data_IF_317871477790
#
_entry.id   IF_317871477790
#
_cell.length_a   1.000
_cell.length_b   1.000
_cell.length_c   1.000
_cell.angle_alpha   90.00
_cell.angle_beta   90.00
_cell.angle_gamma   90.00
#
_symmetry.space_group_name_H-M   'P 1'
#
loop_
_entity.id
_entity.type
_entity.pdbx_description
1 polymer ?
#
# COMPACT_ATOMS: atom_id res chain seq x y z
N UNK A 1 -1.86 -10.26 -24.22
CA UNK A 1 -1.81 -10.27 -22.66
C UNK A 1 -2.30 -10.27 -21.46
N UNK A 2 -2.42 -11.01 -20.61
CA UNK A 2 -3.16 -11.08 -19.39
C UNK A 2 -3.20 -9.68 -18.81
N UNK A 3 -4.46 -9.54 -18.72
CA UNK A 3 -4.92 -7.92 -17.75
C UNK A 3 -4.55 -8.46 -15.94
N UNK A 4 -3.69 -7.41 -16.09
CA UNK A 4 -3.08 -6.81 -14.56
C UNK A 4 -3.98 -5.91 -13.75
N UNK A 5 -4.09 -6.13 -12.50
CA UNK A 5 -3.96 -4.89 -11.47
C UNK A 5 -3.18 -4.89 -10.18
N UNK A 6 -2.84 -3.90 -9.99
CA UNK A 6 -2.21 -3.72 -9.04
C UNK A 6 -3.21 -2.51 -7.56
N UNK A 7 -2.99 -3.81 -6.80
CA UNK A 7 -4.08 -3.21 -5.31
C UNK A 7 -3.26 -2.54 -4.82
N UNK A 8 -3.22 -1.31 -4.02
CA UNK A 8 -3.16 -1.08 -2.31
C UNK A 8 -4.08 -1.13 -1.31
N UNK A 9 -3.89 -2.04 -0.47
CA UNK A 9 -4.75 -1.88 0.90
C UNK A 9 -4.05 -0.50 1.95
N UNK A 10 -4.24 0.44 2.14
CA UNK A 10 -3.93 1.31 3.12
C UNK A 10 -4.06 0.74 4.39
N UNK A 11 -2.62 0.84 4.90
CA UNK A 11 -2.59 0.10 6.71
C UNK A 11 -3.33 0.56 7.62
N UNK A 12 -3.59 2.48 7.66
CA UNK A 12 -4.63 2.53 8.32
C UNK A 12 -6.29 2.42 7.84
N UNK A 13 -6.36 1.65 6.57
CA UNK A 13 -7.19 1.22 6.34
C UNK A 13 -7.79 -0.38 6.86
N UNK A 14 -6.94 -1.00 6.84
CA UNK A 14 -6.78 -2.75 7.61
C UNK A 14 -6.50 -2.76 8.68
N UNK A 15 -6.13 -1.67 9.80
CA UNK A 15 -5.88 -1.38 10.89
C UNK A 15 -6.34 -0.48 12.01
N UNK A 16 -6.59 -0.40 12.88
CA UNK A 16 -6.55 0.66 13.94
C UNK A 16 -5.69 1.67 14.23
N UNK A 17 -5.85 2.64 13.66
CA UNK A 17 -4.86 3.76 14.19
C UNK A 17 -4.29 3.81 15.14
N UNK A 18 -5.61 3.80 16.33
CA UNK A 18 -5.20 3.81 17.51
C UNK A 18 -4.37 2.80 19.03
N UNK A 19 -4.55 1.56 18.26
CA UNK A 19 -4.19 0.37 18.62
C UNK A 19 -2.82 -0.16 18.88
N UNK A 20 -2.27 -0.72 19.18
CA UNK A 20 -0.97 -1.56 18.47
C UNK A 20 -1.66 -3.13 18.27
N UNK A 21 -0.95 -3.61 16.79
CA UNK A 21 -1.75 -4.34 16.28
C UNK A 21 -2.85 -4.94 16.68
N UNK A 22 -3.82 -4.33 16.13
CA UNK A 22 -5.31 -4.24 16.05
C UNK A 22 -5.45 -4.06 14.19
N UNK A 23 -6.69 -5.54 14.06
CA UNK A 23 -6.65 -5.71 12.78
C UNK A 23 -7.83 -4.99 12.30
N UNK A 24 -8.85 -4.58 11.22
CA UNK A 24 -9.88 -4.34 11.23
C UNK A 24 -10.31 -5.51 10.25
N UNK A 25 -10.94 -6.77 11.24
CA UNK A 25 -11.04 -7.75 10.12
C UNK A 25 -12.56 -7.88 9.26
N UNK A 26 -13.47 -6.52 9.83
CA UNK A 26 -14.80 -6.51 8.85
C UNK A 26 -14.33 -5.64 7.50
N UNK A 27 -12.76 -4.63 7.55
CA UNK A 27 -12.43 -4.58 6.45
C UNK A 27 -11.88 -5.69 5.73
N UNK A 28 -10.39 -6.14 5.80
CA UNK A 28 -10.19 -6.99 5.63
C UNK A 28 -11.16 -8.32 4.76
N UNK A 29 -12.23 -8.76 5.39
CA UNK A 29 -12.93 -9.33 4.99
C UNK A 29 -13.73 -9.19 3.42
N UNK A 30 -14.16 -8.08 3.46
CA UNK A 30 -14.93 -7.22 2.68
C UNK A 30 -13.88 -7.01 1.35
N UNK A 31 -12.51 -6.27 1.94
CA UNK A 31 -11.43 -6.57 0.74
C UNK A 31 -11.67 -7.70 -0.05
N UNK A 32 -11.09 -8.68 0.35
CA UNK A 32 -11.03 -10.29 0.26
C UNK A 32 -11.82 -10.55 -0.59
N UNK A 33 -13.01 -10.69 -0.09
CA UNK A 33 -14.55 -10.48 -0.88
C UNK A 33 -14.74 -10.07 -2.24
N UNK A 34 -13.99 -8.43 -2.41
CA UNK A 34 -14.04 -7.65 -3.69
C UNK A 34 -12.62 -8.18 -4.83
N UNK A 35 -11.99 -8.82 -4.15
CA UNK A 35 -10.64 -9.39 -4.74
C UNK A 35 -11.30 -10.88 -5.53
N UNK A 36 -12.04 -11.59 -4.60
CA UNK A 36 -12.46 -13.02 -5.33
C UNK A 36 -13.05 -12.50 -6.77
N UNK A 37 -14.19 -11.42 -6.81
CA UNK A 37 -14.69 -11.15 -8.24
C UNK A 37 -13.63 -10.43 -8.59
N UNK A 38 -12.61 -9.58 -8.70
CA UNK A 38 -11.65 -9.88 -9.66
C UNK A 38 -11.28 -10.88 -10.24
N UNK A 39 -10.34 -11.76 -9.47
CA UNK A 39 -10.12 -12.98 -9.60
C UNK A 39 -11.25 -13.96 -10.74
N UNK A 40 -12.31 -13.83 -10.49
CA UNK A 40 -13.28 -14.87 -10.59
C UNK A 40 -13.34 -14.40 -12.30
N UNK A 41 -13.51 -12.77 -12.45
CA UNK A 41 -13.63 -12.05 -13.80
C UNK A 41 -12.42 -12.35 -14.57
N UNK A 42 -10.99 -12.89 -14.06
CA UNK A 42 -9.93 -13.43 -14.90
C UNK A 42 -8.91 -12.39 -14.78
N UNK A 43 -9.41 -11.50 -13.59
CA UNK A 43 -8.12 -10.15 -13.51
C UNK A 43 -6.56 -11.10 -13.32
N UNK A 44 -5.89 -11.01 -13.42
CA UNK A 44 -4.27 -11.28 -12.64
C UNK A 44 -4.10 -9.86 -11.19
N UNK A 45 -3.97 -10.59 -10.33
CA UNK A 45 -4.02 -9.52 -9.07
C UNK A 45 -2.40 -9.23 -8.58
N UNK A 46 -1.88 -8.52 -8.36
CA UNK A 46 -1.27 -8.16 -7.38
C UNK A 46 -1.81 -7.08 -6.17
N UNK A 47 -1.63 -7.27 -5.12
CA UNK A 47 -1.85 -7.24 -3.89
C UNK A 47 -0.21 -6.66 -2.92
N UNK A 48 -0.55 -5.29 -2.51
CA UNK A 48 0.12 -5.21 -1.20
C UNK A 48 -0.44 -4.17 -0.41
N UNK A 49 -0.37 -4.62 0.28
CA UNK A 49 -0.71 -3.71 2.03
C UNK A 49 0.12 -2.78 2.60
N UNK A 50 -0.14 -1.95 3.19
CA UNK A 50 0.35 -1.23 4.20
C UNK A 50 0.59 -1.67 5.88
N UNK A 51 1.34 -0.88 6.20
CA UNK A 51 2.07 -1.20 7.92
C UNK A 51 0.86 -1.15 8.73
N UNK A 52 -0.03 -0.26 8.84
CA UNK A 52 -1.11 0.45 9.83
C UNK A 52 -0.20 0.27 11.12
N UNK A 53 -0.90 -0.26 12.30
CA UNK A 53 -0.72 -0.31 13.62
C UNK A 53 0.52 -1.38 14.41
N UNK A 54 1.01 -2.42 12.94
CA UNK A 54 1.91 -3.23 13.41
C UNK A 54 3.10 -2.62 13.43
N UNK A 55 3.23 -1.87 12.29
CA UNK A 55 4.78 -1.27 11.24
C UNK A 55 5.27 -0.09 12.26
N UNK A 56 4.17 1.17 12.00
CA UNK A 56 4.55 2.06 12.36
C UNK A 56 5.01 2.76 13.38
N UNK A 57 4.18 2.36 14.50
CA UNK A 57 5.04 2.79 15.94
C UNK A 57 6.09 2.51 16.21
N UNK A 58 6.30 0.91 15.77
CA UNK A 58 7.95 0.75 16.26
C UNK A 58 8.99 1.01 15.71
N UNK A 59 8.48 1.08 14.36
CA UNK A 59 9.41 1.99 13.14
C UNK A 59 9.71 3.36 13.71
N UNK A 60 9.33 4.30 13.49
CA UNK A 60 9.23 5.36 14.27
C UNK A 60 10.13 5.54 15.73
N UNK A 61 9.55 4.55 16.43
CA UNK A 61 10.04 4.96 17.72
C UNK A 61 11.72 4.42 17.79
N UNK A 62 12.23 3.39 17.19
CA UNK A 62 13.47 2.93 16.82
C UNK A 62 13.84 3.80 15.39
N UNK A 63 13.45 5.06 15.02
CA UNK A 63 13.60 5.39 13.79
C UNK A 63 14.61 4.75 12.94
N UNK A 64 13.52 3.83 12.46
CA UNK A 64 14.00 2.70 11.29
C UNK A 64 14.11 3.38 9.65
N UNK A 65 13.35 4.49 9.76
CA UNK A 65 12.74 5.41 8.42
C UNK A 65 14.27 5.91 8.02
N UNK A 66 15.04 6.57 8.82
CA UNK A 66 16.44 6.91 9.03
C UNK A 66 17.76 5.86 8.84
N UNK A 67 17.60 5.18 8.95
CA UNK A 67 19.07 4.30 8.70
C UNK A 67 18.97 4.03 10.14
N UNK A 68 20.47 3.46 10.64
CA UNK A 68 21.74 3.41 11.13
C UNK A 68 21.75 4.73 12.04
N UNK A 69 21.79 4.79 13.39
CA UNK A 69 22.17 5.91 14.24
C UNK A 69 22.79 5.71 15.87
N UNK A 70 23.12 6.63 16.27
CA UNK A 70 23.44 6.40 17.25
C UNK A 70 22.38 5.74 18.16
N UNK A 71 23.16 4.65 18.97
CA UNK A 71 22.62 4.11 19.92
C UNK A 71 21.87 5.11 21.14
N UNK A 72 22.16 5.90 21.24
CA UNK A 72 21.61 6.67 22.47
C UNK A 72 20.35 7.82 22.02
N UNK A 73 19.87 7.50 20.15
CA UNK A 73 19.14 8.46 19.57
C UNK A 73 18.03 7.40 19.66
N UNK A 74 17.86 6.08 20.47
CA UNK A 74 16.81 5.08 20.63
C UNK A 74 16.58 5.03 21.56
N UNK A 75 15.01 4.17 21.78
CA UNK A 75 15.02 3.62 22.73
C UNK A 75 15.89 2.25 23.85
N UNK A 76 16.12 2.10 24.70
CA UNK A 76 17.29 1.57 25.33
C UNK A 76 16.68 -0.06 25.65
N UNK A 77 14.82 -0.03 25.21
CA UNK A 77 14.49 -1.15 25.62
C UNK A 77 14.94 -2.52 24.97
N UNK A 78 15.04 -2.05 23.45
CA UNK A 78 16.05 -2.87 22.38
C UNK A 78 17.03 -2.27 21.48
N UNK A 79 17.94 -2.95 20.37
CA UNK A 79 18.80 -2.33 19.65
C UNK A 79 18.16 -2.32 18.44
N UNK A 80 18.37 -1.66 17.71
CA UNK A 80 17.85 -1.29 15.85
C UNK A 80 17.60 -2.43 15.66
N UNK A 81 18.84 -3.44 15.69
CA UNK A 81 18.48 -4.63 15.15
C UNK A 81 17.46 -5.85 15.55
N UNK A 82 17.68 -5.56 16.99
CA UNK A 82 16.18 -6.34 17.24
C UNK A 82 14.91 -5.38 17.04
N UNK A 83 14.73 -4.11 16.70
CA UNK A 83 13.51 -3.60 16.26
C UNK A 83 13.52 -3.72 14.97
N UNK A 84 14.19 -4.34 14.35
CA UNK A 84 14.07 -4.11 12.10
C UNK A 84 13.74 -5.81 12.50
N UNK A 85 14.16 -6.69 12.87
CA UNK A 85 13.67 -8.21 13.09
C UNK A 85 12.38 -8.00 13.72
N UNK A 86 11.95 -7.18 14.94
CA UNK A 86 10.53 -7.41 15.38
C UNK A 86 9.43 -6.80 14.43
N UNK A 87 9.88 -5.66 13.73
CA UNK A 87 9.08 -5.21 12.78
C UNK A 87 8.72 -6.11 11.68
N UNK A 88 10.07 -6.98 11.02
CA UNK A 88 9.42 -8.06 10.12
C UNK A 88 8.41 -9.03 10.58
N UNK A 89 8.94 -9.34 12.09
CA UNK A 89 7.99 -10.08 12.57
C UNK A 89 6.15 -9.73 12.66
N UNK A 90 6.39 -8.36 12.70
CA UNK A 90 4.72 -7.91 12.90
C UNK A 90 4.14 -7.54 11.73
N UNK A 91 5.22 -7.34 10.72
CA UNK A 91 4.43 -7.29 9.19
C UNK A 91 3.72 -8.74 8.31
N UNK A 92 4.69 -9.80 8.91
CA UNK A 92 4.19 -11.36 8.96
C UNK A 92 3.20 -11.73 9.39
N UNK A 93 2.91 -11.11 10.69
CA UNK A 93 1.46 -11.49 11.21
C UNK A 93 0.65 -11.28 10.34
N UNK A 94 0.71 -9.38 10.15
CA UNK A 94 -0.46 -8.47 9.96
C UNK A 94 -0.97 -9.26 8.12
N UNK A 95 0.11 -10.23 7.57
CA UNK A 95 0.27 -10.45 6.02
C UNK A 95 -0.45 -11.62 6.63
N UNK A 96 -0.02 -12.41 7.26
CA UNK A 96 -1.24 -13.58 7.80
C UNK A 96 -2.46 -13.56 8.19
N UNK A 97 -3.58 -12.33 8.93
CA UNK A 97 -4.89 -12.00 8.54
C UNK A 97 -4.99 -11.80 6.98
N UNK A 98 -4.21 -11.10 6.10
CA UNK A 98 -4.56 -10.91 5.11
C UNK A 98 -4.85 -12.13 4.41
N UNK A 99 -3.69 -12.88 3.86
CA UNK A 99 -3.65 -14.37 3.65
C UNK A 99 -5.22 -15.81 4.31
N UNK A 100 -4.77 -15.11 5.65
CA UNK A 100 -6.73 -15.67 6.04
C UNK A 100 -8.01 -15.26 5.15
N UNK A 101 -7.91 -14.22 5.58
CA UNK A 101 -8.93 -13.59 5.01
C UNK A 101 -9.18 -13.65 3.17
N UNK A 102 -8.06 -14.03 2.94
CA UNK A 102 -8.12 -14.25 1.24
C UNK A 102 -8.56 -15.77 0.83
N UNK A 103 -7.90 -16.47 1.67
CA UNK A 103 -8.58 -18.11 2.09
C UNK A 103 -9.63 -17.89 2.39
N UNK A 104 -10.48 -17.83 2.71
CA UNK A 104 -11.89 -17.54 3.85
C UNK A 104 -12.83 -17.23 2.24
N UNK A 105 -12.42 -16.50 1.25
CA UNK A 105 -13.31 -16.42 0.04
C UNK A 105 -12.68 -16.68 -1.30
N UNK A 106 -12.01 -18.09 -0.62
CA UNK A 106 -11.39 -18.98 -2.09
C UNK A 106 -10.25 -18.18 -3.10
N UNK A 107 -9.62 -17.11 -2.20
CA UNK A 107 -8.45 -16.55 -3.55
C UNK A 107 -7.52 -17.22 -3.44
N UNK A 108 -6.32 -17.84 -3.93
CA UNK A 108 -5.52 -18.49 -4.16
C UNK A 108 -4.21 -17.52 -3.89
N UNK A 109 -3.10 -17.53 -3.00
CA UNK A 109 -2.34 -16.69 -2.54
C UNK A 109 -1.02 -16.91 -2.35
N UNK A 110 0.29 -15.71 -2.77
CA UNK A 110 1.19 -16.36 -2.70
C UNK A 110 1.96 -14.55 -1.92
N UNK A 111 3.11 -15.37 -1.25
CA UNK A 111 3.19 -13.86 -0.54
C UNK A 111 4.76 -13.98 -0.65
N UNK A 112 5.15 -12.84 -0.83
CA UNK A 112 6.38 -12.23 -0.66
C UNK A 112 6.75 -11.09 0.09
N UNK A 113 7.11 -11.70 1.32
CA UNK A 113 8.15 -10.50 2.23
C UNK A 113 8.89 -9.24 1.51
N UNK A 114 9.20 -8.26 1.66
CA UNK A 114 10.22 -7.66 0.59
C UNK A 114 11.51 -7.57 1.63
N UNK A 115 11.88 -7.80 2.61
CA UNK A 115 13.20 -8.23 3.52
C UNK A 115 14.14 -9.14 2.60
N UNK A 116 13.25 -9.89 1.88
CA UNK A 116 13.66 -11.23 0.85
C UNK A 116 14.30 -11.31 -0.37
N UNK A 117 13.83 -9.98 -0.61
CA UNK A 117 14.16 -10.10 -2.36
C UNK A 117 14.50 -8.59 -2.89
N UNK A 118 14.40 -7.57 -2.16
CA UNK A 118 13.95 -6.32 -2.09
C UNK A 118 15.25 -5.48 -1.21
N UNK A 119 15.99 -4.40 -2.15
CA UNK A 119 17.37 -3.85 -0.94
C UNK A 119 16.94 -2.42 -1.47
N UNK A 120 17.30 -1.66 -0.36
CA UNK A 120 17.37 0.25 -0.52
C UNK A 120 15.81 0.28 -0.72
N UNK A 121 16.02 1.85 -0.94
CA UNK A 121 14.32 2.36 -0.03
C UNK A 121 13.63 3.32 -1.34
N UNK A 122 12.71 3.53 -1.34
CA UNK A 122 12.12 4.45 -2.23
C UNK A 122 11.72 3.95 -4.11
N UNK A 123 11.43 5.04 -4.20
CA UNK A 123 10.95 4.10 -5.97
C UNK A 123 11.79 3.15 -7.07
N UNK A 124 12.78 4.07 -6.81
CA UNK A 124 14.23 3.21 -7.63
C UNK A 124 15.22 1.79 -6.30
N UNK A 125 14.43 1.33 -5.69
CA UNK A 125 14.90 0.27 -4.52
C UNK A 125 14.59 -1.05 -5.90
N UNK A 126 16.21 -1.39 -5.71
CA UNK A 126 16.48 -2.60 -6.30
C UNK A 126 15.23 -4.37 -5.91
N UNK A 127 15.55 -4.59 -6.05
CA UNK A 127 14.37 -6.14 -6.37
C UNK A 127 14.13 -6.89 -7.77
N UNK A 128 14.00 -8.06 -7.64
CA UNK A 128 13.54 -9.33 -8.93
C UNK A 128 11.88 -9.25 -9.35
N UNK A 129 11.67 -8.27 -9.46
CA UNK A 129 9.97 -8.61 -9.97
C UNK A 129 9.54 -9.86 -10.97
N UNK A 130 10.40 -10.41 -11.33
CA UNK A 130 10.19 -12.31 -12.11
C UNK A 130 9.50 -12.85 -11.35
N UNK A 131 9.24 -12.37 -10.14
CA UNK A 131 8.39 -13.87 -9.60
C UNK A 131 6.93 -13.20 -9.43
N UNK A 132 6.67 -11.91 -9.45
CA UNK A 132 5.38 -11.43 -9.85
C UNK A 132 5.05 -11.56 -11.40
N UNK A 133 5.83 -11.29 -12.37
CA UNK A 133 5.55 -11.49 -13.64
C UNK A 133 5.05 -12.97 -14.33
N UNK A 134 5.59 -13.98 -13.07
CA UNK A 134 5.61 -15.39 -13.63
C UNK A 134 4.39 -15.80 -12.88
N UNK A 135 3.74 -15.36 -11.87
CA UNK A 135 2.68 -15.91 -11.25
C UNK A 135 1.33 -16.47 -12.13
N UNK A 136 1.67 -17.69 -11.55
CA UNK A 136 0.02 -18.75 -12.40
C UNK A 136 -1.19 -17.91 -12.45
N UNK A 137 -2.28 -18.36 -13.35
CA UNK A 137 -3.65 -17.71 -13.10
C UNK A 137 -4.15 -17.65 -11.94
N UNK A 138 -4.75 -16.81 -11.66
CA UNK A 138 -6.05 -17.05 -10.16
C UNK A 138 -5.03 -17.25 -8.77
N UNK A 139 -3.59 -16.83 -9.19
CA UNK A 139 -2.90 -16.84 -7.98
C UNK A 139 -2.72 -15.20 -7.66
N UNK A 140 -2.94 -14.92 -6.76
CA UNK A 140 -2.89 -13.38 -5.96
C UNK A 140 -1.19 -13.56 -5.59
N UNK A 141 -0.65 -12.51 -6.27
CA UNK A 141 0.85 -12.24 -5.27
C UNK A 141 0.46 -11.10 -4.29
N UNK A 142 1.18 -11.55 -2.87
CA UNK A 142 0.81 -10.46 -2.06
C UNK A 142 2.19 -10.19 -1.47
N UNK A 143 2.45 -8.95 -1.36
CA UNK A 143 3.44 -8.53 -0.64
C UNK A 143 2.91 -6.82 0.37
N UNK A 144 3.87 -6.37 0.87
CA UNK A 144 3.87 -5.65 1.81
C UNK A 144 4.67 -4.31 2.14
N UNK A 145 4.75 -3.16 2.96
CA UNK A 145 5.42 -2.30 3.27
C UNK A 145 6.29 -3.16 4.58
N UNK A 146 7.71 -2.60 3.78
CA UNK A 146 8.98 -3.59 5.20
C UNK A 146 10.35 -2.97 5.52
N UNK A 147 10.31 -3.31 6.38
CA UNK A 147 11.96 -3.04 6.25
C UNK A 147 13.10 -3.84 5.71
N UNK A 148 13.86 -3.48 4.94
CA UNK A 148 14.87 -3.48 3.48
C UNK A 148 16.24 -3.73 4.19
N UNK A 149 16.92 -4.23 3.92
CA UNK A 149 18.31 -3.64 4.28
C UNK A 149 18.99 -2.99 3.11
N UNK A 150 19.84 -2.21 3.49
CA UNK A 150 19.93 -0.59 2.80
C UNK A 150 21.79 -0.86 2.29
N UNK A 151 22.24 -0.58 1.42
CA UNK A 151 23.77 -0.37 1.28
C UNK A 151 24.40 1.03 1.75
N UNK A 152 25.48 0.94 1.77
CA UNK A 152 25.96 1.95 2.34
C UNK A 152 25.68 2.33 4.34
N UNK A 153 26.08 3.63 5.09
CA UNK A 153 25.83 3.55 6.29
C UNK A 153 24.66 3.59 6.91
N UNK A 154 23.49 3.54 5.61
CA UNK A 154 21.91 3.54 6.37
C UNK A 154 21.93 1.86 6.86
N UNK A 155 22.11 0.99 6.17
CA UNK A 155 22.20 -0.78 6.40
C UNK A 155 20.52 -1.53 6.29
N UNK A 156 19.81 -0.30 6.52
CA UNK A 156 18.48 -0.17 6.47
C UNK A 156 17.64 0.12 6.31
N UNK A 157 16.28 0.29 5.85
CA UNK A 157 15.41 1.80 5.85
C UNK A 157 14.14 1.18 5.44
N UNK A 158 13.18 1.95 5.54
CA UNK A 158 11.73 0.90 5.44
C UNK A 158 11.39 1.30 3.52
N UNK A 159 10.93 0.29 3.72
CA UNK A 159 10.80 0.24 1.67
C UNK A 159 9.23 0.48 1.63
N UNK A 160 8.70 1.39 1.68
CA UNK A 160 6.77 1.70 1.55
C UNK A 160 6.11 1.03 0.46
N UNK A 161 5.16 0.33 0.77
CA UNK A 161 4.19 -0.07 -0.07
C UNK A 161 3.87 1.11 -0.98
N UNK A 162 3.43 2.10 -1.16
CA UNK A 162 3.73 3.08 -2.32
C UNK A 162 4.66 3.49 -2.93
N UNK A 163 6.05 2.97 -2.65
CA UNK A 163 7.16 2.54 -3.61
C UNK A 163 7.14 1.85 -4.47
N UNK A 164 6.31 0.39 -4.19
CA UNK A 164 6.16 -1.07 -4.15
C UNK A 164 5.43 -0.78 -5.20
N UNK A 165 4.01 -0.26 -5.00
CA UNK A 165 3.08 -0.32 -6.45
C UNK A 165 3.46 0.58 -6.90
N UNK A 166 3.95 1.53 -7.27
CA UNK A 166 4.93 2.09 -8.23
C UNK A 166 5.71 0.80 -9.63
N UNK A 167 6.72 0.75 -8.83
CA UNK A 167 7.26 0.15 -9.86
C UNK A 167 6.70 -1.37 -10.14
N UNK A 168 5.85 -2.16 -9.38
CA UNK A 168 5.20 -3.04 -9.79
C UNK A 168 3.82 -2.39 -10.95
N UNK A 169 3.65 -1.57 -10.90
CA UNK A 169 2.75 -0.96 -11.96
C UNK A 169 3.35 -0.51 -13.12
N UNK A 170 4.77 0.04 -12.94
CA UNK A 170 5.37 0.88 -14.31
C UNK A 170 6.08 -0.53 -14.75
N UNK A 171 6.66 -1.53 -13.91
CA UNK A 171 7.49 -2.75 -14.96
C UNK A 171 6.97 -3.97 -15.08
N UNK A 172 5.98 -4.19 -13.93
CA UNK A 172 4.96 -5.57 -14.91
C UNK A 172 4.49 -5.42 -15.92
N UNK A 173 4.56 -6.98 -16.83
CA UNK A 173 3.98 -6.95 -18.07
C UNK A 173 2.41 -6.98 -17.94
N UNK A 174 1.67 -6.12 -18.67
CA UNK A 174 -0.27 -6.32 -18.79
C UNK A 174 -0.66 -5.72 -17.49
N UNK A 175 -0.11 -4.77 -17.09
CA UNK A 175 -0.69 -4.07 -15.70
C UNK A 175 -1.57 -3.04 -16.35
N UNK A 176 -2.55 -2.45 -16.28
CA UNK A 176 -3.73 -1.57 -16.80
C UNK A 176 -4.31 -0.88 -15.88
N UNK A 177 -4.58 -0.80 -14.43
CA UNK A 177 -4.77 0.11 -13.29
C UNK A 177 -3.96 -0.50 -11.89
N UNK A 178 -3.87 0.89 -11.11
CA UNK A 178 -3.24 0.57 -10.27
C UNK A 178 -4.65 1.36 -9.22
N UNK A 179 -4.47 0.78 -8.20
CA UNK A 179 -5.96 1.12 -7.34
C UNK A 179 -5.47 1.15 -5.60
N UNK A 180 -5.96 2.40 -5.64
CA UNK A 180 -5.34 2.29 -4.01
C UNK A 180 -6.72 2.52 -3.24
N UNK A 181 -6.83 1.55 -2.29
CA UNK A 181 -8.39 1.31 -0.81
C UNK A 181 -7.38 2.09 -0.05
N UNK A 182 -8.23 3.30 0.43
CA UNK A 182 -8.37 3.93 1.40
C UNK A 182 -9.13 4.00 2.32
N UNK A 183 -8.67 4.67 4.08
CA UNK A 183 -9.48 4.05 4.79
C UNK A 183 -10.15 6.06 5.05
N UNK A 184 -11.63 6.32 5.85
CA UNK A 184 -11.64 7.68 5.90
C UNK A 184 -12.21 8.54 4.95
N UNK A 185 -11.72 7.91 4.09
CA UNK A 185 -12.03 9.13 2.60
C UNK A 185 -12.60 8.39 1.20
N UNK A 186 -13.10 8.67 0.78
CA UNK A 186 -13.51 8.44 -1.02
C UNK A 186 -12.54 8.57 -2.26
N UNK A 187 -12.07 9.39 -1.97
CA UNK A 187 -10.46 10.04 -2.87
C UNK A 187 -10.01 10.62 -2.14
N UNK A 188 -9.44 11.57 -2.88
CA UNK A 188 -8.41 12.94 -2.71
C UNK A 188 -9.45 14.27 -2.76
N UNK A 189 -9.74 14.66 -1.57
CA UNK A 189 -10.28 15.76 -1.09
C UNK A 189 -9.20 17.14 -1.42
N UNK A 190 -10.04 18.37 -2.11
CA UNK A 190 -9.53 19.70 -2.27
C UNK A 190 -9.45 20.64 -0.88
N UNK A 191 -10.15 19.93 0.16
CA UNK A 191 -9.86 20.55 1.73
C UNK A 191 -9.77 19.50 2.86
N UNK A 192 -9.25 19.86 3.60
CA UNK A 192 -9.73 18.65 5.14
C UNK A 192 -11.23 18.70 5.16
N UNK A 193 -12.07 17.75 5.59
CA UNK A 193 -13.16 17.44 5.94
C UNK A 193 -13.52 18.11 6.96
N UNK A 194 -14.72 19.54 6.64
CA UNK A 194 -14.98 20.30 8.12
C UNK A 194 -16.24 19.77 9.09
N UNK A 195 -17.05 18.12 8.53
CA UNK A 195 -17.66 17.29 9.34
C UNK A 195 -17.91 16.30 8.57
N UNK A 196 -18.78 15.70 9.05
CA UNK A 196 -19.31 14.26 8.72
C UNK A 196 -19.76 13.82 6.95
N UNK A 197 -20.15 15.02 6.18
CA UNK A 197 -20.91 14.94 4.83
C UNK A 197 -20.66 16.26 3.85
N UNK A 198 -18.72 16.23 3.97
CA UNK A 198 -17.95 16.97 2.78
C UNK A 198 -18.07 16.08 2.02
N UNK A 199 -19.73 15.63 1.20
CA UNK A 199 -19.37 15.52 -0.26
C UNK A 199 -18.95 16.15 -1.30
N UNK A 200 -18.97 17.41 -1.21
CA UNK A 200 -18.54 18.78 -1.90
C UNK A 200 -17.17 18.78 -2.32
N UNK A 201 -16.27 17.90 -1.44
CA UNK A 201 -14.75 18.12 -1.68
C UNK A 201 -14.00 17.21 -2.47
N UNK A 202 -14.87 16.02 -3.06
CA UNK A 202 -14.30 15.07 -3.55
C UNK A 202 -13.16 15.50 -4.92
N UNK A 203 -12.02 15.26 -5.18
CA UNK A 203 -12.01 15.40 -6.36
C UNK A 203 -12.09 14.27 -7.46
N UNK A 204 -13.08 14.06 -8.05
CA UNK A 204 -13.43 13.24 -9.10
C UNK A 204 -11.95 12.99 -10.10
N UNK A 205 -11.28 13.94 -10.36
CA UNK A 205 -9.83 13.99 -11.04
C UNK A 205 -8.90 14.71 -10.77
N UNK A 206 -7.77 14.72 -10.63
CA UNK A 206 -6.65 15.06 -10.17
C UNK A 206 -5.58 15.40 -10.85
N UNK A 207 -5.00 16.46 -11.78
CA UNK A 207 -3.84 16.89 -12.52
C UNK A 207 -2.85 16.79 -11.36
N UNK A 208 -1.65 16.95 -12.28
CA UNK A 208 -0.17 17.40 -11.30
C UNK A 208 -0.27 19.03 -11.04
N UNK A 209 -1.03 19.54 -12.47
CA UNK A 209 -1.25 21.24 -11.85
C UNK A 209 -2.33 21.46 -10.39
N UNK A 210 -3.08 20.46 -10.13
CA UNK A 210 -3.96 20.96 -9.40
C UNK A 210 -4.02 20.86 -7.50
N UNK A 211 -3.76 21.97 -6.91
CA UNK A 211 -3.42 21.94 -5.54
C UNK A 211 -4.90 21.32 -4.78
N UNK A 212 -4.08 20.29 -3.89
CA UNK A 212 -4.51 19.48 -2.84
C UNK A 212 -3.88 19.52 -1.80
N UNK A 213 -4.58 19.33 -0.69
CA UNK A 213 -4.26 19.77 1.25
C UNK A 213 -3.38 18.54 1.46
N UNK A 214 -3.66 17.44 1.11
CA UNK A 214 -2.35 16.62 1.17
C UNK A 214 -0.99 16.70 0.54
N UNK A 215 -0.69 17.70 0.09
CA UNK A 215 0.68 18.58 0.46
C UNK A 215 1.66 18.67 1.79
N UNK A 216 0.59 19.55 2.21
CA UNK A 216 0.76 20.23 3.94
C UNK A 216 0.94 18.97 4.66
N UNK A 217 0.22 17.79 4.84
CA UNK A 217 0.22 16.94 5.16
C UNK A 217 1.88 15.52 5.18
N UNK A 218 2.10 15.58 3.88
CA UNK A 218 3.63 15.13 3.82
C UNK A 218 4.33 15.46 4.76
N UNK A 219 4.63 16.39 5.36
CA UNK A 219 5.51 16.88 6.28
C UNK A 219 5.39 15.98 7.86
N UNK A 220 4.29 15.60 7.93
CA UNK A 220 3.86 14.78 9.06
C UNK A 220 3.89 13.36 9.42
N UNK A 221 4.10 12.77 7.90
CA UNK A 221 3.50 11.79 7.97
C UNK A 221 4.63 10.43 7.75
N UNK A 222 5.92 10.32 8.33
CA UNK A 222 7.31 9.77 7.97
C UNK A 222 6.69 8.33 7.33
N UNK A 223 5.40 7.78 6.78
CA UNK A 223 5.23 6.59 6.38
C UNK A 223 4.33 6.14 5.12
N UNK A 224 3.87 7.72 4.75
CA UNK A 224 3.22 7.67 3.46
C UNK A 224 1.71 8.11 3.60
N UNK A 225 1.92 9.03 3.48
CA UNK A 225 0.79 9.94 3.59
C UNK A 225 0.17 10.00 2.37
N UNK A 226 -0.99 10.61 2.42
CA UNK A 226 -1.62 11.13 0.78
C UNK A 226 -0.80 11.73 -0.22
N UNK A 227 0.37 12.18 0.27
CA UNK A 227 0.63 13.13 -0.60
C UNK A 227 2.12 11.81 -1.48
N UNK A 228 2.51 11.12 -0.32
CA UNK A 228 2.96 10.26 -0.93
C UNK A 228 2.55 9.05 -2.08
N UNK A 229 1.15 8.32 -2.05
CA UNK A 229 0.40 8.09 -2.75
C UNK A 229 -0.15 8.76 -4.06
N UNK A 230 0.17 9.89 -4.09
CA UNK A 230 -0.89 10.99 -4.92
C UNK A 230 0.36 10.63 -6.18
N UNK A 231 2.00 11.24 -5.02
CA UNK A 231 3.28 11.48 -5.98
C UNK A 231 3.55 9.85 -6.79
N UNK A 232 3.28 9.08 -6.28
CA UNK A 232 3.27 7.34 -6.78
C UNK A 232 2.50 6.93 -7.59
N UNK A 233 1.33 7.32 -7.13
CA UNK A 233 0.05 7.63 -8.55
C UNK A 233 0.58 8.11 -9.66
N UNK A 234 1.05 9.14 -9.90
CA UNK A 234 1.62 10.12 -10.74
C UNK A 234 2.79 9.69 -11.93
N UNK A 235 3.54 9.14 -11.03
CA UNK A 235 4.99 8.55 -11.61
C UNK A 235 3.88 6.70 -12.08
N UNK A 236 3.13 6.46 -11.81
CA UNK A 236 2.91 5.02 -12.21
C UNK A 236 2.22 5.85 -13.71
N UNK A 237 1.14 6.77 -13.27
CA UNK A 237 0.07 7.42 -14.79
C UNK A 237 0.84 8.15 -16.04
N UNK A 238 1.86 8.57 -15.12
CA UNK A 238 2.99 8.79 -16.31
C UNK A 238 3.82 7.46 -17.32
N UNK A 239 3.46 6.61 -16.68
CA UNK A 239 3.54 5.37 -17.73
C UNK A 239 2.62 4.46 -17.98
N UNK A 240 1.49 5.09 -18.10
CA UNK A 240 0.00 4.98 -18.90
C UNK A 240 -0.61 3.67 -17.88
N UNK A 241 -0.39 3.87 -16.94
CA UNK A 241 -1.11 2.79 -16.05
C UNK A 241 -2.56 4.22 -15.51
N UNK A 242 -3.42 3.38 -15.33
CA UNK A 242 -4.51 4.23 -15.02
C UNK A 242 -4.93 3.97 -13.95
N UNK A 243 -5.14 5.04 -12.88
CA UNK A 243 -4.70 5.23 -11.25
C UNK A 243 -5.87 5.51 -10.04
N UNK A 244 -6.38 4.67 -10.03
CA UNK A 244 -7.44 5.02 -8.91
C UNK A 244 -7.54 5.34 -7.52
N UNK A 245 -7.57 6.26 -6.94
CA UNK A 245 -7.73 6.23 -5.14
C UNK A 245 -8.99 6.31 -4.74
N UNK A 246 -9.63 5.10 -4.39
CA UNK A 246 -11.32 4.93 -3.95
C UNK A 246 -11.17 4.51 -2.00
N UNK A 247 -12.48 4.53 -1.84
CA UNK A 247 -12.77 4.21 -0.23
C UNK A 247 -12.31 2.61 -0.56
N UNK A 248 -11.83 2.05 0.24
CA UNK A 248 -11.69 0.86 0.96
C UNK A 248 -12.97 0.13 1.82
N UNK A 249 -13.39 0.56 2.56
CA UNK A 249 -14.50 0.98 3.20
C UNK A 249 -15.98 0.73 2.72
N UNK A 250 -16.67 0.88 1.99
CA UNK A 250 -17.19 1.00 1.21
C UNK A 250 -17.42 -0.15 -0.04
N UNK A 251 -18.68 -1.40 -0.09
CA UNK A 251 -18.58 -2.24 -1.18
C UNK A 251 -18.49 -1.71 -2.22
N UNK A 252 -17.87 -3.40 -2.87
CA UNK A 252 -17.74 -2.81 -4.61
C UNK A 252 -16.74 -1.83 -4.94
N UNK A 253 -16.65 -0.92 -4.27
CA UNK A 253 -15.21 0.10 -4.80
C UNK A 253 -14.19 0.10 -5.24
N UNK A 254 -13.36 -0.85 -4.43
CA UNK A 254 -12.21 -1.57 -5.19
C UNK A 254 -12.53 -2.26 -6.11
N UNK A 255 -13.34 -3.41 -6.29
CA UNK A 255 -13.89 -4.40 -7.37
C UNK A 255 -14.09 -3.65 -8.70
N UNK A 256 -15.04 -2.34 -8.62
CA UNK A 256 -15.15 -1.84 -9.72
C UNK A 256 -14.33 -0.94 -10.27
N UNK A 257 -13.07 -0.02 -9.36
CA UNK A 257 -11.97 0.14 -9.92
C UNK A 257 -11.04 -0.60 -10.80
N UNK A 258 -11.04 -1.94 -10.16
CA UNK A 258 -9.80 -2.61 -10.80
C UNK A 258 -10.66 -3.28 -12.03
N UNK A 259 -11.98 -3.49 -12.35
CA UNK A 259 -12.69 -3.92 -13.46
C UNK A 259 -13.32 -2.89 -14.56
N UNK A 260 -12.30 -1.44 -14.16
CA UNK A 260 -12.49 -0.05 -15.07
C UNK A 260 -13.68 -0.14 -14.74
N UNK A 261 -14.74 -0.34 -13.77
CA UNK A 261 -16.28 0.38 -13.97
C UNK A 261 -16.40 1.58 -13.67
N UNK A 262 -17.50 2.33 -13.74
CA UNK A 262 -17.46 3.59 -12.93
C UNK A 262 -17.88 3.27 -11.69
N UNK A 263 -16.80 4.17 -11.19
CA UNK A 263 -16.81 4.39 -9.28
C UNK A 263 -16.29 5.52 -8.76
N UNK A 264 -16.81 5.96 -7.82
CA UNK A 264 -16.58 7.16 -7.25
C UNK A 264 -15.54 7.01 -6.08
N UNK A 265 -14.11 7.87 -6.59
CA UNK A 265 -13.46 8.45 -6.15
C UNK A 265 -12.48 9.27 -6.65
N UNK A 266 -11.32 9.01 -7.11
CA UNK A 266 -9.96 10.47 -7.64
C UNK A 266 -9.51 9.43 -8.99
N UNK A 267 -9.54 9.95 -9.49
CA UNK A 267 -8.59 9.03 -10.94
C UNK A 267 -7.40 10.10 -11.30
N UNK A 268 -6.28 10.36 -10.83
CA UNK A 268 -5.07 10.30 -11.53
C UNK A 268 -4.73 10.90 -13.32
N UNK A 269 -4.64 12.08 -13.39
CA UNK A 269 -4.43 12.24 -14.55
C UNK A 269 -3.17 13.17 -14.90
N UNK A 270 -2.42 12.13 -15.85
CA UNK A 270 -0.80 13.13 -15.81
C UNK A 270 -1.15 14.13 -16.91
#
# INVERSE_FOLDING_TARGET
>A
MRERVVVKWGGGLITHKDRMKSVRHDIIDNLANQLESCVAAGLDVVLVHGAGSFGHLKAKAYRLAEGRCSPDAVPDEMTQDDAVVAVREDMMELNQHVLDALTKYDVSAVSLSPHQWARNVGPDFQGDLSMFAAAPRGIVMVTHGDVVDCDGQAEFGILSGDDLVYRLASELPGVKRLVFAMGGVEGVLASPPTGEHDEGLLLPTLSKDDAFEGEHAAHMDVTGGIGLKVARGFDAANHGVEVHLVSGELECRVRDACLGEPVRGTILVP
#
